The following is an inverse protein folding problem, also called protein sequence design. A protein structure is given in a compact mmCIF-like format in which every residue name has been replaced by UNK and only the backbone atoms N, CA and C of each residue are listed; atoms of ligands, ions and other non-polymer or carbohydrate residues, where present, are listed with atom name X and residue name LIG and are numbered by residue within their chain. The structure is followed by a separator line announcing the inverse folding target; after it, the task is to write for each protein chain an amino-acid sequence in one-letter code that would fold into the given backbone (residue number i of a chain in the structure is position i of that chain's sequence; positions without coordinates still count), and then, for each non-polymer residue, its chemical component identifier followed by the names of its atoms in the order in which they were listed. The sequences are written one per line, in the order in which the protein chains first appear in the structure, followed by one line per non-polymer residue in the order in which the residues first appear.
data_IF_178238747733
#
_entry.id   IF_178238747733
#
_cell.length_a   1.000
_cell.length_b   1.000
_cell.length_c   1.000
_cell.angle_alpha   90.00
_cell.angle_beta   90.00
_cell.angle_gamma   90.00
#
_symmetry.space_group_name_H-M   'P 1'
#
loop_
_entity.id
_entity.type
_entity.pdbx_description
1 polymer ?
#
# COMPACT_ATOMS: atom_id res chain seq x y z
N UNK A 1 -38.60 -13.32 3.10
CA UNK A 1 -38.01 -11.83 3.16
C UNK A 1 -36.50 -12.29 2.52
N UNK A 2 -36.07 -12.03 1.25
CA UNK A 2 -34.90 -11.87 0.64
C UNK A 2 -33.55 -11.03 1.51
N UNK A 3 -33.53 -11.17 2.95
CA UNK A 3 -32.14 -10.28 3.00
C UNK A 3 -31.01 -10.34 2.06
N UNK A 4 -30.77 -9.05 1.38
CA UNK A 4 -29.75 -8.69 0.18
C UNK A 4 -27.97 -9.45 1.02
N UNK A 5 -27.80 -9.88 -0.04
CA UNK A 5 -26.45 -11.07 0.36
C UNK A 5 -25.17 -10.10 1.06
N UNK A 6 -25.23 -9.32 0.49
CA UNK A 6 -24.85 -7.70 1.49
C UNK A 6 -25.21 -7.59 2.84
N UNK A 7 -25.84 -7.85 3.03
CA UNK A 7 -26.82 -7.72 4.61
C UNK A 7 -26.01 -8.76 5.13
N UNK A 8 -26.26 -9.88 4.93
CA UNK A 8 -25.89 -10.93 5.51
C UNK A 8 -23.95 -11.14 5.36
N UNK A 9 -23.27 -10.65 4.52
CA UNK A 9 -22.01 -10.37 4.97
C UNK A 9 -21.70 -9.63 5.85
N UNK A 10 -21.86 -8.32 6.10
CA UNK A 10 -21.89 -6.87 6.80
C UNK A 10 -22.85 -7.62 8.04
N UNK A 11 -23.50 -8.46 8.69
CA UNK A 11 -23.69 -8.92 9.75
C UNK A 11 -23.18 -10.19 10.54
N UNK A 12 -22.30 -10.91 9.48
CA UNK A 12 -21.26 -11.53 9.82
C UNK A 12 -19.73 -11.44 10.04
N UNK A 13 -19.18 -10.38 9.38
CA UNK A 13 -18.20 -9.46 9.52
C UNK A 13 -18.31 -7.74 10.25
N UNK A 14 -17.61 -7.99 11.45
CA UNK A 14 -17.59 -6.34 12.10
C UNK A 14 -16.72 -5.60 10.88
N UNK A 15 -17.18 -4.67 10.36
CA UNK A 15 -16.29 -3.91 9.68
C UNK A 15 -15.98 -2.58 10.57
N UNK A 16 -14.85 -2.71 10.87
CA UNK A 16 -14.07 -1.33 11.33
C UNK A 16 -13.63 -0.20 10.46
N UNK A 17 -14.08 1.08 10.78
CA UNK A 17 -13.72 1.84 9.98
C UNK A 17 -12.48 2.08 10.27
N UNK A 18 -11.47 2.10 9.00
CA UNK A 18 -9.77 2.96 10.11
C UNK A 18 -10.08 4.55 10.50
N UNK A 19 -9.23 5.57 11.21
CA UNK A 19 -9.85 6.49 11.72
C UNK A 19 -9.11 7.40 10.71
N UNK A 20 -8.09 7.23 9.56
CA UNK A 20 -7.21 8.17 9.00
C UNK A 20 -7.62 7.15 7.78
N UNK A 21 -7.76 8.14 6.76
CA UNK A 21 -7.29 7.63 5.70
C UNK A 21 -6.44 8.12 4.18
N UNK A 22 -5.67 7.53 3.71
CA UNK A 22 -4.46 8.00 2.57
C UNK A 22 -5.17 8.55 1.44
N UNK A 23 -5.44 9.47 1.17
CA UNK A 23 -5.65 9.58 -0.34
C UNK A 23 -4.39 10.33 -1.64
N UNK A 24 -4.63 9.40 -2.08
CA UNK A 24 -3.40 9.64 -3.09
C UNK A 24 -4.39 10.55 -4.75
N UNK A 25 -3.95 11.71 -5.01
CA UNK A 25 -4.28 11.41 -6.52
C UNK A 25 -3.30 10.65 -7.38
N UNK A 26 -4.03 10.74 -8.40
CA UNK A 26 -3.47 9.06 -9.57
C UNK A 26 -3.71 10.28 -10.64
N UNK A 27 -5.30 10.38 -11.46
CA UNK A 27 -5.20 10.76 -12.36
C UNK A 27 -5.04 12.49 -12.35
N UNK A 28 -4.30 13.50 -13.45
CA UNK A 28 -4.54 14.68 -13.83
C UNK A 28 -5.92 15.32 -13.45
N UNK A 29 -5.96 16.48 -13.23
CA UNK A 29 -7.39 17.25 -13.30
C UNK A 29 -7.29 17.50 -14.56
N UNK A 30 -6.92 17.67 -16.05
CA UNK A 30 -7.22 17.89 -17.41
C UNK A 30 -8.70 17.39 -17.37
N UNK A 31 -9.64 17.85 -18.39
CA UNK A 31 -10.92 17.34 -18.38
C UNK A 31 -11.87 16.66 -17.41
N UNK A 32 -11.21 17.18 -16.30
CA UNK A 32 -12.73 16.99 -14.95
C UNK A 32 -13.18 18.17 -14.72
N UNK A 33 -15.01 17.58 -14.68
CA UNK A 33 -15.46 19.12 -14.18
C UNK A 33 -15.06 19.80 -13.23
N UNK A 34 -15.83 20.97 -13.08
CA UNK A 34 -15.55 22.04 -12.30
C UNK A 34 -15.69 22.00 -10.50
N UNK A 35 -16.69 21.19 -10.59
CA UNK A 35 -17.36 20.38 -9.23
C UNK A 35 -16.57 19.32 -8.78
N UNK A 36 -15.81 18.25 -9.56
CA UNK A 36 -14.98 17.49 -8.90
C UNK A 36 -13.20 18.23 -8.75
N UNK A 37 -13.22 19.52 -9.41
CA UNK A 37 -11.79 20.24 -9.05
C UNK A 37 -11.91 20.55 -7.87
N UNK A 38 -13.17 21.28 -7.40
CA UNK A 38 -13.51 22.10 -6.39
C UNK A 38 -13.60 20.91 -5.14
N UNK A 39 -14.10 19.90 -5.48
CA UNK A 39 -13.94 18.77 -4.35
C UNK A 39 -12.62 18.28 -4.33
N UNK A 40 -11.54 17.89 -5.02
CA UNK A 40 -10.18 18.19 -4.93
C UNK A 40 -9.25 18.69 -4.52
N UNK A 41 -9.88 20.07 -4.40
CA UNK A 41 -9.06 21.28 -3.79
C UNK A 41 -9.80 21.50 -2.64
N UNK A 42 -10.57 21.03 -2.60
CA UNK A 42 -11.15 21.12 -0.57
C UNK A 42 -10.52 19.76 -0.25
N UNK A 43 -9.93 18.99 -0.81
CA UNK A 43 -9.51 17.96 -0.09
C UNK A 43 -7.69 18.00 0.03
N UNK A 44 -7.22 18.92 -0.65
CA UNK A 44 -6.12 19.47 -0.60
C UNK A 44 -4.91 19.19 -2.00
N UNK A 45 -6.16 18.38 -2.72
CA UNK A 45 -4.93 17.60 -3.78
C UNK A 45 -5.44 18.36 -4.95
N UNK A 46 -4.35 19.25 -5.35
CA UNK A 46 -3.90 19.83 -6.46
C UNK A 46 -2.91 19.38 -7.50
N UNK A 47 -2.59 18.45 -7.22
CA UNK A 47 -1.10 17.95 -7.82
C UNK A 47 -1.25 16.23 -7.78
N UNK A 48 -0.91 15.82 -9.00
CA UNK A 48 -0.96 14.42 -9.16
C UNK A 48 0.04 13.74 -8.25
N UNK A 49 -0.02 12.64 -7.71
CA UNK A 49 0.73 11.56 -6.91
C UNK A 49 1.00 12.17 -6.11
N UNK A 50 0.42 13.42 -5.14
CA UNK A 50 0.11 14.39 -3.93
C UNK A 50 -0.48 13.32 -3.20
N UNK A 51 -0.02 12.60 -2.19
CA UNK A 51 -1.16 11.77 -0.57
C UNK A 51 -1.06 12.91 0.65
N UNK A 52 -2.15 13.27 0.76
CA UNK A 52 -2.43 13.86 2.30
C UNK A 52 -3.37 12.84 3.19
N UNK A 53 -3.51 12.96 4.12
CA UNK A 53 -4.45 11.99 5.24
C UNK A 53 -5.25 13.11 5.85
N UNK A 54 -6.59 12.60 5.79
CA UNK A 54 -7.89 12.91 6.27
C UNK A 54 -8.55 12.29 7.17
N UNK A 55 -9.27 12.44 8.26
CA UNK A 55 -10.18 11.95 8.86
C UNK A 55 -11.44 11.33 8.30
N UNK A 56 -11.54 9.73 8.65
CA UNK A 56 -12.97 9.21 8.51
C UNK A 56 -14.05 9.90 8.55
N UNK A 57 -14.50 11.42 7.64
CA UNK A 57 -15.88 11.52 8.20
C UNK A 57 -16.86 11.17 7.32
N UNK A 58 -17.90 11.32 7.48
CA UNK A 58 -19.14 10.86 6.56
C UNK A 58 -19.09 12.34 5.42
N UNK A 59 -18.52 12.98 5.63
CA UNK A 59 -18.40 14.61 4.44
C UNK A 59 -17.30 13.88 3.90
N UNK A 60 -16.38 13.69 4.03
CA UNK A 60 -14.76 12.59 3.34
C UNK A 60 -15.52 11.70 2.68
N UNK A 61 -16.22 10.94 3.18
CA UNK A 61 -16.99 9.85 2.82
C UNK A 61 -17.90 10.60 1.09
N UNK A 62 -18.03 11.12 1.17
CA UNK A 62 -19.65 11.90 0.14
C UNK A 62 -18.59 12.70 -0.66
N UNK A 63 -17.47 12.79 -0.55
CA UNK A 63 -16.41 13.65 -1.45
C UNK A 63 -15.34 12.51 -2.34
N UNK A 64 -15.35 11.62 -1.84
CA UNK A 64 -14.97 10.51 -2.11
C UNK A 64 -15.65 9.19 -3.11
N UNK A 65 -16.67 9.41 -3.00
CA UNK A 65 -18.06 9.10 -3.83
C UNK A 65 -17.54 9.84 -4.90
N UNK A 66 -17.85 11.28 -5.13
CA UNK A 66 -17.62 12.07 -6.35
C UNK A 66 -16.31 11.83 -7.12
N UNK A 67 -15.21 11.63 -6.18
CA UNK A 67 -13.76 11.60 -6.93
C UNK A 67 -13.17 10.25 -7.70
N UNK A 68 -13.48 9.30 -6.56
CA UNK A 68 -13.32 7.98 -6.20
C UNK A 68 -12.45 7.63 -7.58
N UNK A 69 -13.01 7.78 -9.19
CA UNK A 69 -12.49 7.33 -10.43
C UNK A 69 -11.05 8.13 -10.57
N UNK A 70 -10.87 9.53 -9.41
CA UNK A 70 -8.98 10.41 -10.02
C UNK A 70 -8.39 9.75 -8.49
N UNK A 71 -8.81 9.09 -7.52
CA UNK A 71 -7.96 8.67 -6.14
C UNK A 71 -8.00 7.31 -5.86
N UNK A 72 -6.72 7.16 -5.55
CA UNK A 72 -6.45 6.14 -4.64
C UNK A 72 -6.76 6.47 -2.68
N UNK A 73 -7.65 5.37 -2.38
CA UNK A 73 -7.62 5.54 -0.95
C UNK A 73 -7.15 4.39 -0.29
N UNK A 74 -5.81 4.71 0.41
CA UNK A 74 -5.24 3.78 1.72
C UNK A 74 -5.71 3.62 3.01
N UNK A 75 -5.70 2.86 3.93
CA UNK A 75 -5.39 2.74 4.89
C UNK A 75 -4.15 2.94 5.77
N UNK A 76 -3.92 3.24 7.02
CA UNK A 76 -2.49 3.64 7.28
C UNK A 76 -1.85 2.76 7.53
N UNK A 77 -1.99 1.49 7.58
CA UNK A 77 -0.99 0.15 7.50
C UNK A 77 -0.61 -0.25 5.87
N UNK A 78 -1.87 -0.09 4.77
CA UNK A 78 -1.69 0.45 3.75
C UNK A 78 -0.51 1.19 3.40
N UNK A 79 -0.46 2.49 3.46
CA UNK A 79 0.45 3.26 3.01
C UNK A 79 1.43 2.99 3.85
N UNK A 80 1.84 2.89 4.88
CA UNK A 80 2.80 2.71 5.65
C UNK A 80 3.78 1.04 5.17
N UNK A 81 3.03 0.46 4.80
CA UNK A 81 3.66 -0.96 4.11
C UNK A 81 4.18 -0.41 2.71
N UNK A 82 3.45 0.20 1.39
CA UNK A 82 3.73 0.99 0.36
C UNK A 82 5.07 1.84 0.58
N UNK A 83 5.07 2.11 1.66
CA UNK A 83 6.29 3.01 2.20
C UNK A 83 7.55 2.48 2.22
N UNK A 84 7.29 1.21 3.12
CA UNK A 84 8.61 0.19 3.43
C UNK A 84 9.07 -0.26 2.46
N UNK A 85 7.93 -0.84 1.35
CA UNK A 85 8.39 -1.19 -0.47
C UNK A 85 8.68 -0.15 -1.42
N UNK A 86 8.91 0.77 -0.91
CA UNK A 86 9.45 2.39 -1.85
C UNK A 86 11.10 2.11 -0.96
N UNK A 87 10.54 2.38 0.41
CA UNK A 87 12.23 2.78 1.03
C UNK A 87 13.10 1.60 0.67
N UNK A 88 13.19 0.13 0.65
CA UNK A 88 13.80 -0.91 0.23
C UNK A 88 14.20 -0.97 -1.12
N UNK A 89 13.65 -0.33 -2.15
CA UNK A 89 13.65 -0.25 -3.63
C UNK A 89 14.55 0.93 -4.04
N UNK A 90 14.43 1.45 -3.09
CA UNK A 90 15.21 2.75 -3.06
C UNK A 90 16.76 2.76 -2.35
N UNK A 91 16.42 1.81 -1.11
CA UNK A 91 17.75 1.45 -0.94
C UNK A 91 19.00 0.87 -1.50
N UNK A 92 20.12 1.70 -1.64
CA UNK A 92 21.55 1.61 -2.26
C UNK A 92 21.70 -0.16 -2.30
N UNK A 93 21.99 -0.95 -3.14
CA UNK A 93 22.83 -2.43 -3.31
C UNK A 93 24.31 -2.50 -2.62
N UNK A 94 24.08 -3.23 -1.73
CA UNK A 94 25.35 -3.67 -0.95
C UNK A 94 26.58 -3.71 -1.74
N UNK A 95 27.53 -3.15 -1.45
CA UNK A 95 29.06 -3.10 -2.17
C UNK A 95 29.16 -4.28 -2.53
N UNK A 96 30.01 -4.83 -3.92
CA UNK A 96 30.03 -5.84 -4.07
C UNK A 96 31.14 -6.35 -3.27
N UNK A 97 31.00 -7.47 -2.74
CA UNK A 97 32.10 -8.26 -1.83
C UNK A 97 32.76 -9.32 -2.85
N UNK A 98 34.06 -8.68 -3.49
CA UNK A 98 35.15 -9.89 -4.22
C UNK A 98 35.72 -10.39 -3.07
N UNK A 99 36.03 -12.02 -2.96
CA UNK A 99 36.02 -13.10 -2.37
C UNK A 99 37.04 -13.48 -3.34
N UNK A 100 38.97 -13.50 -2.62
CA UNK A 100 39.37 -14.10 -3.52
C UNK A 100 39.79 -15.85 -2.67
N UNK A 101 39.04 -16.04 -1.61
CA UNK A 101 39.33 -17.52 -1.01
C UNK A 101 38.43 -18.03 -1.92
N UNK A 102 38.52 -19.28 -2.67
CA UNK A 102 38.30 -20.84 -3.39
C UNK A 102 37.16 -20.96 -2.13
N UNK A 103 36.06 -21.34 -2.57
CA UNK A 103 35.07 -21.88 -2.22
C UNK A 103 35.56 -23.60 -1.70
N UNK A 104 35.35 -24.02 -0.70
CA UNK A 104 35.69 -25.15 -0.21
C UNK A 104 34.80 -26.38 -0.67
N UNK A 105 36.18 -27.47 -0.95
CA UNK A 105 35.09 -27.97 -2.20
C UNK A 105 34.44 -29.07 -1.29
N UNK A 106 33.41 -29.23 -2.14
CA UNK A 106 32.17 -29.86 -1.85
C UNK A 106 31.97 -31.28 -1.33
N UNK A 107 33.19 -31.63 -1.42
CA UNK A 107 33.73 -33.13 -0.38
C UNK A 107 34.09 -32.75 1.05
N UNK A 108 34.13 -31.88 1.46
CA UNK A 108 34.15 -31.85 2.83
C UNK A 108 32.95 -31.52 3.75
N UNK A 109 31.92 -31.10 3.01
CA UNK A 109 30.36 -31.40 3.54
C UNK A 109 30.38 -32.94 3.56
N UNK A 110 30.55 -33.71 2.64
CA UNK A 110 29.75 -35.68 2.63
C UNK A 110 31.09 -35.87 3.68
N UNK A 111 31.92 -35.45 4.06
CA UNK A 111 33.13 -35.95 5.42
C UNK A 111 32.28 -35.80 6.87
N UNK A 112 32.10 -34.65 6.72
CA UNK A 112 31.46 -33.96 7.86
C UNK A 112 29.92 -34.77 7.97
N UNK A 113 29.10 -35.19 7.18
CA UNK A 113 27.92 -35.79 7.54
C UNK A 113 27.89 -37.19 7.73
N UNK A 114 28.85 -37.77 7.18
CA UNK A 114 29.41 -39.09 7.23
C UNK A 114 29.90 -39.57 8.72
N UNK A 115 30.78 -38.28 9.77
CA UNK A 115 31.30 -38.47 10.56
C UNK A 115 30.07 -38.23 11.45
N UNK A 116 29.03 -37.66 11.64
CA UNK A 116 28.10 -37.22 12.25
C UNK A 116 27.32 -38.67 12.10
N UNK A 117 27.30 -39.36 11.58
CA UNK A 117 26.37 -40.54 11.46
C UNK A 117 26.78 -41.69 11.62
N UNK A 118 27.98 -41.69 12.62
CA UNK A 118 28.66 -42.69 13.12
C UNK A 118 28.46 -42.69 15.30
#
# INVERSE_FOLDING_TARGET
MSGSAFNAFKSKVPVEWSPRLYITLVRGLPGTRKLHRRTLEAMRLRRCHRTVDHRTTPSLLGMLTQVKRLVVVETQEMYDARMLADEQRRAPRPPLVVSHHAPPPATAKAAGAAEAAQ
#
